data_IF_416684927357
#
_entry.id   IF_416684927357
#
_cell.length_a   1.000
_cell.length_b   1.000
_cell.length_c   1.000
_cell.angle_alpha   90.00
_cell.angle_beta   90.00
_cell.angle_gamma   90.00
#
_symmetry.space_group_name_H-M   'P 1'
#
loop_
_entity.id
_entity.type
_entity.pdbx_description
1 polymer ?
#
# COMPACT_ATOMS: atom_id res chain seq x y z
N UNK A 1 1.62 18.06 16.44
CA UNK A 1 0.06 17.93 17.39
C UNK A 1 -1.49 18.89 16.54
N UNK A 2 -1.94 17.78 16.71
CA UNK A 2 -3.53 18.46 16.25
C UNK A 2 -4.35 17.64 16.99
N UNK A 3 -5.25 18.50 17.61
CA UNK A 3 -6.30 18.51 18.41
C UNK A 3 -5.87 17.93 19.67
N UNK A 4 -4.59 18.53 19.97
CA UNK A 4 -4.15 18.29 21.75
C UNK A 4 -3.16 17.16 21.85
N UNK A 5 -2.99 16.38 20.28
CA UNK A 5 -2.76 14.74 20.57
C UNK A 5 -1.20 15.16 19.58
N UNK A 6 -0.57 14.03 18.97
CA UNK A 6 0.40 13.81 18.59
C UNK A 6 -0.44 13.34 17.02
N UNK A 7 0.32 13.73 15.59
CA UNK A 7 -0.31 13.58 14.64
C UNK A 7 0.44 12.86 13.98
N UNK A 8 0.16 11.25 13.63
CA UNK A 8 1.37 10.32 12.76
C UNK A 8 0.78 9.63 12.02
N UNK A 9 -0.49 10.43 11.24
CA UNK A 9 -0.94 9.90 10.28
C UNK A 9 -1.13 11.31 9.07
N UNK A 10 -0.08 12.02 8.77
CA UNK A 10 -0.34 12.92 8.00
C UNK A 10 1.60 12.79 7.29
N UNK A 11 1.45 13.64 6.48
CA UNK A 11 2.95 13.43 5.31
C UNK A 11 4.09 13.96 6.28
N UNK A 12 3.90 14.83 6.95
CA UNK A 12 5.09 15.50 7.72
C UNK A 12 4.97 14.52 8.88
N UNK A 13 4.57 13.44 9.18
CA UNK A 13 4.87 12.35 10.11
C UNK A 13 6.30 10.97 9.46
N UNK A 14 6.12 11.52 7.99
CA UNK A 14 6.81 10.63 6.85
C UNK A 14 8.04 11.21 6.59
N UNK A 15 8.82 10.73 6.78
CA UNK A 15 10.45 11.14 6.31
C UNK A 15 11.07 10.82 4.46
N UNK A 16 10.26 11.37 3.76
CA UNK A 16 10.08 11.53 2.40
C UNK A 16 11.43 11.58 1.75
N UNK A 17 12.44 12.13 1.83
CA UNK A 17 13.75 12.16 1.50
C UNK A 17 14.44 11.03 2.38
N UNK A 18 14.61 10.17 2.69
CA UNK A 18 14.82 9.03 3.36
C UNK A 18 14.05 7.71 2.57
N UNK A 19 13.21 7.85 2.79
CA UNK A 19 12.33 7.07 1.83
C UNK A 19 12.97 6.78 -0.05
N UNK A 20 12.92 8.27 -0.62
CA UNK A 20 13.44 7.97 -1.70
C UNK A 20 14.51 7.52 -1.77
N UNK A 21 15.99 7.68 -1.27
CA UNK A 21 16.98 7.29 -0.73
C UNK A 21 16.86 6.18 -0.68
N UNK A 22 16.52 5.27 0.40
CA UNK A 22 15.92 3.99 -0.11
C UNK A 22 15.62 3.27 -1.44
N UNK A 23 14.49 3.84 -1.96
CA UNK A 23 13.71 3.16 -2.93
C UNK A 23 14.76 3.33 -4.38
N UNK A 24 15.31 4.41 -4.17
CA UNK A 24 17.08 4.79 -5.43
C UNK A 24 17.58 3.34 -5.18
N UNK A 25 17.97 3.11 -3.69
CA UNK A 25 19.42 2.28 -3.57
C UNK A 25 18.78 0.59 -4.07
N UNK A 26 17.51 0.83 -3.37
CA UNK A 26 16.34 -0.74 -3.65
C UNK A 26 16.71 -1.06 -5.44
N UNK A 27 16.18 -0.19 -5.90
CA UNK A 27 16.30 -0.16 -7.60
C UNK A 27 17.65 -0.02 -8.46
N UNK A 28 18.34 0.24 -7.77
CA UNK A 28 20.29 0.18 -8.38
C UNK A 28 20.67 -0.95 -7.94
N UNK A 29 20.68 -1.24 -6.71
CA UNK A 29 21.25 -2.53 -6.02
C UNK A 29 20.27 -3.57 -5.82
N UNK A 30 18.98 -4.02 -6.41
CA UNK A 30 18.41 -4.89 -6.19
C UNK A 30 18.13 -5.47 -4.75
N UNK A 31 18.51 -4.45 -3.74
CA UNK A 31 19.08 -4.75 -2.14
C UNK A 31 18.33 -3.80 -1.37
N UNK A 32 17.87 -3.96 0.33
CA UNK A 32 17.82 -3.56 1.29
C UNK A 32 18.66 -2.54 1.25
N UNK A 33 18.71 -1.28 1.57
CA UNK A 33 19.49 -0.26 1.78
C UNK A 33 20.28 -0.38 3.59
N UNK A 34 21.91 -0.47 3.89
CA UNK A 34 22.09 -0.94 5.36
C UNK A 34 21.64 0.40 6.16
N UNK A 35 21.30 1.25 5.54
CA UNK A 35 20.36 2.23 6.93
C UNK A 35 19.51 2.27 7.13
N UNK A 36 18.55 1.52 7.23
CA UNK A 36 16.71 1.06 7.35
C UNK A 36 16.69 0.11 8.15
N UNK A 37 16.85 0.60 9.62
CA UNK A 37 16.47 -0.29 10.53
C UNK A 37 14.76 -0.15 10.67
N UNK A 38 14.22 -1.51 10.57
CA UNK A 38 12.98 -2.18 10.55
C UNK A 38 12.75 -2.35 12.13
N UNK A 39 11.10 -2.16 12.83
CA UNK A 39 10.63 -2.16 13.87
C UNK A 39 9.09 -2.53 13.85
N UNK A 40 8.75 -2.64 12.47
CA UNK A 40 7.50 -3.27 12.35
C UNK A 40 7.33 -4.55 12.57
N UNK A 41 8.16 -5.30 12.42
CA UNK A 41 8.44 -6.78 12.90
C UNK A 41 7.91 -6.71 14.52
N UNK A 42 7.71 -5.84 15.01
CA UNK A 42 7.78 -5.79 16.54
C UNK A 42 6.15 -5.51 16.88
N UNK A 43 5.28 -5.09 15.84
CA UNK A 43 3.96 -4.50 16.14
C UNK A 43 3.22 -6.60 15.74
N UNK A 44 2.15 -6.07 17.15
CA UNK A 44 1.23 -7.60 17.30
C UNK A 44 0.02 -7.71 15.56
N UNK A 45 0.46 -8.74 15.03
CA UNK A 45 -0.03 -9.08 13.47
C UNK A 45 -1.24 -9.51 14.08
N UNK A 46 -2.53 -9.68 13.68
CA UNK A 46 -3.90 -10.15 14.02
C UNK A 46 -3.97 -11.11 13.06
N UNK A 47 -5.09 -12.09 13.00
CA UNK A 47 -4.88 -13.87 12.00
C UNK A 47 -5.36 -13.04 10.70
N UNK A 48 -4.54 -13.80 9.73
CA UNK A 48 -4.37 -13.47 8.33
C UNK A 48 -5.86 -14.07 7.66
N UNK A 49 -6.94 -13.13 7.55
CA UNK A 49 -8.21 -13.09 6.98
C UNK A 49 -8.17 -14.11 5.77
N UNK A 50 -6.95 -14.48 5.05
CA UNK A 50 -7.12 -14.98 3.81
C UNK A 50 -6.90 -16.90 3.80
N UNK A 51 -7.28 -17.32 3.71
CA UNK A 51 -7.42 -18.99 4.03
C UNK A 51 -6.04 -19.43 3.48
N UNK A 52 -6.02 -20.57 4.03
CA UNK A 52 -4.72 -21.47 3.27
C UNK A 52 -5.14 -21.65 1.76
N UNK A 53 -6.11 -22.47 1.44
CA UNK A 53 -6.57 -22.88 0.21
C UNK A 53 -6.13 -21.58 -0.85
N UNK A 54 -6.59 -20.64 -0.34
CA UNK A 54 -6.83 -19.22 -1.17
C UNK A 54 -5.22 -18.61 -1.18
N UNK A 55 -4.23 -18.99 -0.70
CA UNK A 55 -2.95 -18.53 -0.69
C UNK A 55 -2.08 -19.43 -1.69
N UNK A 56 -2.54 -21.12 -1.44
CA UNK A 56 -1.97 -22.21 -2.50
C UNK A 56 -2.48 -22.07 -3.18
N UNK A 57 -3.53 -21.66 -3.88
CA UNK A 57 -3.99 -21.62 -5.30
C UNK A 57 -3.30 -19.95 -5.76
N UNK A 58 -3.02 -19.10 -4.99
CA UNK A 58 -1.75 -17.35 -5.55
C UNK A 58 -1.02 -18.09 -5.68
N UNK A 59 0.05 -18.96 -4.81
CA UNK A 59 1.35 -19.67 -5.41
C UNK A 59 1.55 -20.33 -6.60
N UNK A 60 0.30 -21.06 -6.43
CA UNK A 60 0.27 -21.96 -8.36
C UNK A 60 0.06 -21.45 -8.96
N UNK A 61 -0.68 -20.31 -9.22
CA UNK A 61 -0.99 -19.47 -10.47
C UNK A 61 0.33 -18.74 -10.65
N UNK A 62 1.17 -18.05 -9.72
CA UNK A 62 2.85 -17.43 -10.07
C UNK A 62 3.28 -18.55 -10.12
N UNK A 63 3.39 -19.85 -9.69
CA UNK A 63 4.30 -21.26 -10.37
C UNK A 63 4.27 -21.70 -11.49
N UNK A 64 2.87 -21.30 -11.93
CA UNK A 64 2.11 -21.67 -13.11
C UNK A 64 2.77 -20.38 -14.13
N UNK A 65 2.79 -18.98 -13.86
CA UNK A 65 3.28 -18.12 -14.48
C UNK A 65 4.70 -18.23 -14.88
N UNK A 66 5.72 -18.38 -13.77
CA UNK A 66 6.92 -18.29 -14.03
C UNK A 66 7.34 -19.28 -14.60
N UNK A 67 6.35 -20.72 -15.46
CA UNK A 67 6.69 -21.48 -16.19
C UNK A 67 6.37 -21.48 -17.69
N UNK A 68 6.22 -20.29 -17.95
CA UNK A 68 6.22 -19.77 -19.08
C UNK A 68 7.08 -19.00 -19.94
N UNK A 69 7.22 -18.77 -21.42
CA UNK A 69 7.90 -18.04 -21.87
C UNK A 69 9.01 -17.17 -21.09
N UNK A 70 7.75 -16.35 -20.55
CA UNK A 70 8.04 -14.59 -20.07
C UNK A 70 8.30 -14.96 -19.13
N UNK A 71 7.61 -15.83 -17.75
CA UNK A 71 8.02 -15.89 -16.41
C UNK A 71 9.40 -16.16 -16.49
N UNK A 72 9.84 -17.39 -17.09
CA UNK A 72 10.78 -18.05 -17.34
C UNK A 72 12.57 -16.84 -17.97
N UNK A 73 12.16 -15.51 -18.67
CA UNK A 73 12.60 -15.07 -19.27
C UNK A 73 12.83 -13.49 -17.74
N UNK A 74 12.00 -13.63 -17.23
CA UNK A 74 12.27 -12.82 -15.84
C UNK A 74 12.61 -13.58 -14.92
N UNK A 75 13.25 -14.80 -14.77
CA UNK A 75 14.17 -15.20 -13.36
C UNK A 75 15.20 -15.01 -14.31
N UNK A 76 15.08 -15.58 -15.71
CA UNK A 76 16.56 -14.96 -16.34
C UNK A 76 17.00 -13.88 -16.11
N UNK A 77 16.33 -12.67 -16.62
CA UNK A 77 16.92 -11.23 -16.47
C UNK A 77 17.31 -11.15 -14.98
N UNK A 78 17.13 -11.91 -13.88
CA UNK A 78 17.91 -11.70 -12.66
C UNK A 78 17.23 -10.47 -11.90
N UNK A 79 15.87 -9.76 -12.51
CA UNK A 79 15.45 -8.16 -11.81
C UNK A 79 14.54 -9.06 -10.34
N UNK A 80 14.88 -8.24 -9.71
CA UNK A 80 14.08 -7.93 -8.60
C UNK A 80 12.73 -7.72 -8.42
N UNK A 81 11.78 -8.07 -7.34
CA UNK A 81 10.49 -7.85 -6.99
C UNK A 81 10.40 -7.31 -6.20
N UNK A 82 10.34 -5.63 -5.44
CA UNK A 82 10.58 -5.11 -4.16
C UNK A 82 8.82 -4.64 -3.74
N UNK A 83 7.77 -5.33 -3.15
CA UNK A 83 6.93 -4.86 -2.01
C UNK A 83 7.10 -3.41 -1.17
N UNK A 84 5.99 -2.74 -1.70
CA UNK A 84 6.17 -1.24 -0.91
C UNK A 84 4.43 -1.38 -0.63
N UNK A 85 4.52 -0.88 1.21
CA UNK A 85 2.88 -1.12 0.83
C UNK A 85 2.88 0.30 2.47
N UNK A 86 2.47 1.21 2.33
CA UNK A 86 2.47 2.51 3.32
C UNK A 86 0.93 3.13 2.39
N UNK A 87 0.19 3.59 3.96
CA UNK A 87 -1.11 4.21 3.65
C UNK A 87 -1.01 6.17 3.41
N UNK A 88 0.33 6.63 2.80
CA UNK A 88 0.29 7.71 2.69
C UNK A 88 0.97 7.75 1.20
N UNK A 89 1.47 6.71 0.40
CA UNK A 89 2.35 6.49 -0.67
C UNK A 89 1.70 7.55 -1.75
N UNK A 90 0.04 7.53 -2.39
CA UNK A 90 -0.57 8.10 -3.26
C UNK A 90 -0.61 9.28 -3.03
N UNK A 91 0.35 10.36 -2.80
CA UNK A 91 -0.48 11.63 -2.83
C UNK A 91 0.38 13.15 -3.61
N UNK A 92 0.20 13.91 -3.55
CA UNK A 92 1.00 14.78 -4.74
C UNK A 92 2.07 15.10 -4.55
N UNK A 93 1.73 15.39 -3.00
CA UNK A 93 2.97 16.07 -2.00
C UNK A 93 4.29 15.00 -2.04
N UNK A 94 4.04 13.83 -2.01
CA UNK A 94 4.92 12.35 -2.72
C UNK A 94 5.24 11.68 -4.20
N UNK A 95 4.82 12.78 -4.70
CA UNK A 95 4.87 12.68 -6.90
C UNK A 95 6.51 11.81 -6.61
N UNK A 96 7.50 12.70 -5.67
CA UNK A 96 8.75 12.03 -6.34
C UNK A 96 8.95 10.27 -5.76
N UNK A 97 8.25 9.85 -4.89
CA UNK A 97 8.07 8.46 -4.76
C UNK A 97 6.89 7.80 -5.32
N UNK A 98 6.19 8.42 -5.79
CA UNK A 98 5.37 7.70 -6.71
C UNK A 98 5.75 7.51 -8.23
N UNK A 99 7.24 8.57 -8.64
CA UNK A 99 7.81 8.32 -9.74
C UNK A 99 8.79 6.88 -9.62
N UNK A 100 9.10 6.64 -8.83
CA UNK A 100 9.47 5.45 -8.57
C UNK A 100 9.03 4.31 -8.47
N UNK A 101 7.74 4.17 -8.59
CA UNK A 101 6.48 3.04 -8.53
C UNK A 101 6.37 2.91 -10.05
N UNK A 102 6.64 1.41 -10.01
CA UNK A 102 6.11 0.68 -11.31
C UNK A 102 4.88 0.58 -11.33
N UNK A 103 4.70 -0.30 -10.49
CA UNK A 103 3.17 -1.12 -10.21
C UNK A 103 2.93 -0.25 -9.00
N UNK A 104 1.75 0.64 -8.60
CA UNK A 104 0.50 1.43 -7.85
C UNK A 104 -0.88 0.82 -7.65
N UNK A 105 -0.78 0.63 -6.38
CA UNK A 105 -2.37 -0.59 -6.23
C UNK A 105 -3.14 0.00 -4.94
N UNK A 106 -4.10 1.23 -5.05
CA UNK A 106 -4.60 1.29 -4.32
C UNK A 106 -5.83 0.66 -3.93
N UNK A 107 -6.12 0.39 -2.17
CA UNK A 107 -7.20 -0.23 -1.76
C UNK A 107 -8.28 0.98 -1.32
N UNK A 108 -9.47 0.47 -1.83
CA UNK A 108 -10.26 1.44 -1.44
C UNK A 108 -11.04 0.62 0.21
N UNK A 109 -11.38 1.59 1.42
CA UNK A 109 -12.25 1.11 2.31
C UNK A 109 -12.92 2.31 2.83
N UNK A 110 -14.88 1.83 3.75
CA UNK A 110 -14.76 2.78 3.56
C UNK A 110 -14.45 3.28 5.35
N UNK A 111 -15.31 4.45 5.35
CA UNK A 111 -14.69 5.26 7.08
C UNK A 111 -15.07 4.36 8.14
N UNK A 112 -16.50 3.65 7.85
CA UNK A 112 -16.81 2.65 8.89
C UNK A 112 -15.95 1.44 9.44
N UNK A 113 -15.58 1.01 8.18
CA UNK A 113 -14.58 -0.36 8.14
C UNK A 113 -13.35 0.21 8.90
N UNK A 114 -12.74 1.20 8.10
CA UNK A 114 -11.42 1.82 8.54
C UNK A 114 -11.38 1.78 10.01
N UNK A 115 -12.63 2.72 10.53
CA UNK A 115 -12.47 2.86 12.53
C UNK A 115 -12.43 1.43 13.00
N UNK A 116 -13.69 0.99 12.85
CA UNK A 116 -13.62 -0.61 13.54
C UNK A 116 -11.97 -1.27 13.26
N UNK A 117 -11.51 -1.37 12.37
CA UNK A 117 -10.34 -2.17 12.26
C UNK A 117 -8.97 -1.13 13.04
N UNK A 118 -9.06 0.57 13.15
CA UNK A 118 -8.42 0.90 13.63
C UNK A 118 -7.98 0.79 14.69
N UNK A 119 -9.46 0.65 15.75
CA UNK A 119 -10.08 0.90 17.15
C UNK A 119 -9.25 -0.50 17.54
N UNK A 120 -9.54 -1.66 17.07
CA UNK A 120 -9.52 -3.10 17.08
C UNK A 120 -7.74 -2.97 16.81
N UNK A 121 -7.21 -2.30 16.85
CA UNK A 121 -5.61 -2.93 17.13
C UNK A 121 -5.42 -2.44 18.04
N UNK A 122 -4.33 -3.32 19.22
CA UNK A 122 -3.97 -3.06 20.57
C UNK A 122 -3.24 -1.97 20.77
N UNK A 123 -2.06 -1.74 19.52
CA UNK A 123 -1.13 -0.56 19.74
C UNK A 123 -0.28 -0.63 18.81
N UNK A 124 0.63 0.42 19.15
CA UNK A 124 2.24 0.76 18.26
C UNK A 124 3.14 0.73 19.06
N UNK A 125 4.21 -0.08 18.54
CA UNK A 125 5.42 0.01 19.32
C UNK A 125 5.94 1.17 18.27
N UNK A 126 6.71 2.11 19.30
CA UNK A 126 7.33 3.16 18.25
C UNK A 126 9.16 3.60 19.06
N UNK A 127 9.74 4.30 18.67
CA UNK A 127 10.73 4.54 19.07
C UNK A 127 11.00 5.02 20.50
N UNK A 128 9.58 6.05 20.98
CA UNK A 128 9.72 6.55 22.22
C UNK A 128 8.61 5.74 23.32
N UNK A 129 8.03 4.41 22.95
CA UNK A 129 7.76 3.49 23.55
C UNK A 129 6.10 3.02 23.09
N UNK A 130 5.45 2.58 24.18
CA UNK A 130 3.84 1.67 23.38
C UNK A 130 3.21 2.97 22.98
N UNK A 131 2.69 3.14 22.01
CA UNK A 131 1.37 4.08 21.47
C UNK A 131 0.06 2.96 21.48
N UNK A 132 -0.89 4.31 22.32
CA UNK A 132 -2.19 3.75 21.86
C UNK A 132 -3.48 4.62 21.38
N UNK A 133 -4.23 4.62 20.30
CA UNK A 133 -4.84 5.53 19.76
C UNK A 133 -5.82 6.12 21.03
N UNK A 134 -5.36 7.73 21.42
CA UNK A 134 -6.79 8.01 22.51
C UNK A 134 -7.77 8.04 21.28
N UNK A 135 -9.41 8.12 22.65
CA UNK A 135 -10.47 8.37 22.46
C UNK A 135 -11.01 9.39 21.66
N UNK A 136 -11.42 8.65 20.09
CA UNK A 136 -11.45 10.01 18.75
C UNK A 136 -10.53 10.48 17.95
N UNK A 137 -9.62 9.48 18.49
CA UNK A 137 -8.23 9.76 17.37
C UNK A 137 -8.59 9.86 15.59
N UNK A 138 -9.26 8.42 15.27
CA UNK A 138 -9.96 8.13 13.90
C UNK A 138 -10.24 9.88 13.51
N UNK A 139 -11.51 10.08 13.99
CA UNK A 139 -12.24 11.53 13.72
C UNK A 139 -11.71 12.43 13.55
N UNK A 140 -10.78 12.67 14.72
CA UNK A 140 -9.74 13.78 14.63
C UNK A 140 -8.48 13.84 13.91
N UNK A 141 -8.15 12.85 13.50
CA UNK A 141 -6.56 12.68 13.00
C UNK A 141 -6.54 12.02 11.90
N UNK A 142 -7.31 10.29 12.10
CA UNK A 142 -6.96 10.07 10.90
C UNK A 142 -8.06 9.58 9.73
N UNK A 143 -9.35 9.87 9.70
CA UNK A 143 -9.89 10.26 8.49
C UNK A 143 -9.46 11.76 8.04
N UNK A 144 -9.51 12.58 8.78
CA UNK A 144 -9.38 14.02 7.98
C UNK A 144 -8.07 13.87 7.47
N UNK A 145 -6.83 13.42 7.80
CA UNK A 145 -6.03 13.29 7.11
C UNK A 145 -6.11 12.45 5.77
N UNK A 146 -6.50 11.23 5.71
CA UNK A 146 -6.88 10.16 4.85
C UNK A 146 -7.44 11.65 3.69
N UNK A 147 -8.44 11.87 4.29
CA UNK A 147 -9.27 12.44 3.16
C UNK A 147 -8.55 14.04 2.52
N UNK A 148 -7.57 14.56 3.41
CA UNK A 148 -6.73 15.81 2.72
C UNK A 148 -5.45 15.07 1.71
N UNK A 149 -4.97 13.60 2.23
CA UNK A 149 -4.56 13.16 1.25
C UNK A 149 -4.76 12.76 -0.03
N UNK A 150 -5.86 11.81 0.00
CA UNK A 150 -6.41 11.39 -1.22
C UNK A 150 -7.58 11.98 -2.04
N UNK A 151 -8.32 13.21 -1.71
CA UNK A 151 -9.66 13.99 -2.03
C UNK A 151 -9.41 13.65 -3.75
N UNK A 152 -7.97 14.12 -3.93
CA UNK A 152 -7.76 14.41 -5.60
C UNK A 152 -7.64 13.88 -6.21
N UNK A 153 -7.63 12.30 -5.77
CA UNK A 153 -8.14 10.74 -6.15
C UNK A 153 -9.64 10.54 -6.77
N UNK A 154 -10.53 11.36 -5.86
CA UNK A 154 -11.97 10.98 -5.92
C UNK A 154 -12.39 11.93 -6.72
N UNK A 155 -13.96 11.56 -7.71
CA UNK A 155 -14.88 12.64 -8.00
C UNK A 155 -15.17 13.40 -7.16
N UNK A 156 -15.59 14.30 -7.31
CA UNK A 156 -15.69 15.80 -6.42
C UNK A 156 -15.33 15.96 -4.79
N UNK A 157 -14.24 14.68 -4.93
CA UNK A 157 -13.09 14.76 -3.30
C UNK A 157 -13.87 14.37 -2.54
N UNK A 158 -14.68 13.40 -2.88
CA UNK A 158 -15.37 12.64 -2.22
C UNK A 158 -14.97 11.27 -1.99
N UNK A 159 -14.02 10.47 -0.90
CA UNK A 159 -13.31 9.50 -0.53
C UNK A 159 -13.46 8.23 -0.60
N UNK A 160 -15.33 8.64 0.12
CA UNK A 160 -16.02 7.06 0.01
C UNK A 160 -17.16 7.02 -1.10
N UNK A 161 -16.61 7.62 -2.62
CA UNK A 161 -17.54 7.65 -3.45
C UNK A 161 -16.89 7.17 -5.01
N UNK A 162 -16.92 7.36 -5.75
CA UNK A 162 -16.22 6.79 -6.97
C UNK A 162 -14.97 7.81 -7.05
N UNK A 163 -13.58 6.49 -7.46
CA UNK A 163 -12.53 7.18 -8.18
C UNK A 163 -12.45 7.91 -9.50
N UNK A 164 -12.18 8.66 -9.18
CA UNK A 164 -11.63 9.75 -10.81
C UNK A 164 -10.83 8.86 -11.95
N UNK A 165 -11.26 8.36 -12.49
CA UNK A 165 -10.99 7.27 -13.55
C UNK A 165 -9.43 7.89 -14.40
N UNK A 166 -9.98 9.08 -14.44
CA UNK A 166 -9.08 9.79 -15.94
C UNK A 166 -8.02 10.13 -14.46
N UNK A 167 -8.01 10.58 -13.40
CA UNK A 167 -6.84 11.06 -12.44
C UNK A 167 -6.07 9.63 -12.27
N UNK A 168 -6.78 8.38 -11.80
CA UNK A 168 -6.17 7.26 -11.47
C UNK A 168 -5.38 6.65 -12.76
N UNK A 169 -5.69 6.65 -14.21
CA UNK A 169 -5.12 6.38 -14.97
C UNK A 169 -4.17 7.13 -15.61
N UNK A 170 -4.01 8.08 -15.31
CA UNK A 170 -2.82 9.42 -15.46
C UNK A 170 -1.71 9.29 -14.67
N UNK A 171 -2.07 8.53 -13.55
CA UNK A 171 -0.93 8.49 -12.45
C UNK A 171 -0.44 7.66 -12.55
N UNK A 172 -1.23 6.10 -12.94
CA UNK A 172 -0.93 4.97 -13.30
C UNK A 172 -1.15 4.35 -12.02
N UNK A 173 -2.08 4.72 -10.97
CA UNK A 173 -2.97 4.26 -10.13
C UNK A 173 -4.08 2.96 -10.24
N UNK A 174 -4.21 2.04 -10.22
CA UNK A 174 -4.81 0.53 -10.02
C UNK A 174 -5.57 0.54 -8.95
N UNK A 175 -6.58 0.41 -9.16
CA UNK A 175 -8.20 0.31 -7.89
C UNK A 175 -8.74 -0.82 -8.42
N UNK A 176 -9.99 -1.58 -7.88
CA UNK A 176 -10.95 -2.48 -7.90
C UNK A 176 -11.61 -1.10 -8.12
N UNK A 177 -11.99 -0.57 -9.23
CA UNK A 177 -13.11 0.77 -9.13
C UNK A 177 -14.51 -0.14 -9.83
N UNK A 178 -14.39 -1.35 -10.42
CA UNK A 178 -15.75 -2.44 -10.28
C UNK A 178 -16.03 -2.85 -9.97
N UNK A 179 -15.31 -2.56 -8.46
CA UNK A 179 -16.17 -2.97 -7.02
C UNK A 179 -16.55 -1.89 -5.95
N UNK A 180 -17.52 -2.09 -5.06
CA UNK A 180 -17.55 -1.51 -4.01
C UNK A 180 -16.33 -1.25 -3.11
N UNK A 181 -16.14 0.01 -2.76
CA UNK A 181 -15.34 -0.32 -1.40
C UNK A 181 -15.46 -1.76 -0.40
N UNK A 182 -14.27 -1.93 0.27
CA UNK A 182 -14.45 -2.70 1.30
C UNK A 182 -14.25 -4.41 0.60
N UNK A 183 -13.80 -4.15 -0.45
CA UNK A 183 -13.37 -5.49 -0.83
C UNK A 183 -12.72 -6.62 0.28
N UNK A 184 -12.87 -7.80 0.47
CA UNK A 184 -12.33 -8.59 1.31
C UNK A 184 -10.82 -9.13 0.51
N UNK A 185 -9.90 -9.36 1.65
CA UNK A 185 -8.40 -9.38 1.53
C UNK A 185 -8.28 -10.56 0.62
N UNK A 186 -8.95 -12.01 0.32
CA UNK A 186 -8.55 -12.88 -0.68
C UNK A 186 -9.01 -12.43 -1.90
N UNK A 187 -9.70 -11.47 -2.60
CA UNK A 187 -9.86 -10.84 -3.66
C UNK A 187 -9.55 -9.96 -3.63
N UNK A 188 -8.68 -8.97 -2.92
CA UNK A 188 -7.85 -8.12 -2.76
C UNK A 188 -6.30 -8.76 -3.31
N UNK A 189 -5.81 -9.83 -3.03
CA UNK A 189 -4.69 -10.90 -3.40
C UNK A 189 -4.96 -11.42 -3.97
N UNK A 190 -6.10 -11.92 -4.97
CA UNK A 190 -6.28 -12.69 -6.07
C UNK A 190 -6.06 -11.21 -6.83
N UNK A 191 -6.29 -10.14 -6.91
CA UNK A 191 -6.31 -9.12 -7.68
C UNK A 191 -4.67 -8.43 -8.05
N UNK A 192 -4.44 -8.30 -6.78
CA UNK A 192 -3.04 -7.52 -6.46
C UNK A 192 -1.93 -8.35 -7.45
N UNK A 193 -1.95 -9.85 -7.16
CA UNK A 193 -0.72 -10.76 -7.95
C UNK A 193 -1.21 -10.70 -9.47
N UNK A 194 -2.81 -10.67 -10.18
CA UNK A 194 -3.13 -10.46 -11.25
C UNK A 194 -2.50 -9.13 -12.28
N UNK A 195 -2.60 -8.03 -10.99
CA UNK A 195 -2.12 -6.42 -11.99
C UNK A 195 -0.18 -6.86 -11.74
N UNK A 196 0.30 -7.50 -10.95
CA UNK A 196 1.77 -7.66 -10.67
C UNK A 196 2.14 -8.34 -11.81
N UNK A 197 1.28 -9.67 -12.43
CA UNK A 197 2.24 -10.79 -13.27
C UNK A 197 1.56 -10.08 -14.80
N UNK A 198 0.45 -9.36 -15.17
CA UNK A 198 0.33 -8.44 -15.86
C UNK A 198 1.09 -7.38 -16.69
N UNK A 199 1.55 -6.66 -15.29
CA UNK A 199 2.58 -5.49 -15.24
C UNK A 199 4.11 -6.30 -16.35
N UNK A 200 4.04 -7.85 -15.44
CA UNK A 200 5.82 -8.26 -15.71
C UNK A 200 5.27 -8.85 -17.20
N UNK A 201 5.14 -9.37 -17.56
CA UNK A 201 4.16 -9.87 -19.25
C UNK A 201 4.33 -8.30 -19.73
N UNK A 202 4.16 -7.08 -19.77
CA UNK A 202 4.28 -6.10 -20.40
C UNK A 202 5.19 -5.73 -20.74
N UNK A 203 6.14 -5.99 -19.32
CA UNK A 203 7.31 -5.15 -19.42
C UNK A 203 8.57 -6.37 -19.80
N UNK A 204 8.17 -7.34 -20.28
CA UNK A 204 9.32 -8.80 -20.65
C UNK A 204 8.66 -8.81 -22.53
N UNK A 205 7.57 -8.43 -23.07
CA UNK A 205 7.33 -8.55 -24.52
C UNK A 205 7.99 -7.44 -24.98
#
# INVERSE_FOLDING_TARGET
MRHGVRDWDCIEAINGPNMEKALVYIREEGKFPPFVDSKEDQNSIGTCPVSPTQIAAAKQRVDTWLSTPNGAAFIASQRSLCLLDGFLLFTPKLSFIMSLLDVKLFLLVSRAKATQRRESRDGYVTLEGFWKDPPGYVDKIVWPNYVQAHSWLFNDGDVEGPVNEQVASKEGIKVQSDKSCDVDMASTLDWAVSEIINYLEAAMG
#
